data_IF_010737117025
#
_entry.id   IF_010737117025
#
_cell.length_a   1.000
_cell.length_b   1.000
_cell.length_c   1.000
_cell.angle_alpha   90.00
_cell.angle_beta   90.00
_cell.angle_gamma   90.00
#
_symmetry.space_group_name_H-M   'P 1'
#
loop_
_entity.id
_entity.type
_entity.pdbx_description
1 polymer ?
#
# COMPACT_ATOMS: atom_id res chain seq x y z
N UNK A 1 -13.77 13.45 -7.34
CA UNK A 1 -13.29 12.63 -8.37
C UNK A 1 -14.70 11.96 -8.52
N UNK A 2 -15.75 11.81 -9.47
CA UNK A 2 -16.94 10.54 -9.09
C UNK A 2 -16.34 8.98 -9.65
N UNK A 3 -16.46 8.45 -9.21
CA UNK A 3 -15.14 7.20 -9.96
C UNK A 3 -16.55 6.32 -10.71
N UNK A 4 -16.19 6.85 -11.88
CA UNK A 4 -17.20 5.80 -13.08
C UNK A 4 -16.40 4.46 -13.30
N UNK A 5 -16.87 3.39 -12.98
CA UNK A 5 -16.47 2.14 -13.14
C UNK A 5 -17.35 1.45 -14.18
N UNK A 6 -17.40 2.06 -15.56
CA UNK A 6 -17.99 1.84 -16.95
C UNK A 6 -16.96 2.37 -17.57
N UNK A 7 -16.80 3.47 -16.95
CA UNK A 7 -15.68 4.08 -18.43
C UNK A 7 -14.08 4.12 -17.80
N UNK A 8 -13.38 3.66 -18.75
CA UNK A 8 -11.88 3.14 -18.75
C UNK A 8 -11.36 4.25 -18.47
N UNK A 9 -11.47 5.52 -19.07
CA UNK A 9 -10.63 6.47 -18.56
C UNK A 9 -10.78 7.25 -17.22
N UNK A 10 -11.99 6.95 -16.71
CA UNK A 10 -12.47 7.49 -15.37
C UNK A 10 -11.64 6.68 -14.21
N UNK A 11 -11.83 5.38 -14.63
CA UNK A 11 -11.00 4.21 -13.65
C UNK A 11 -9.68 4.25 -13.83
N UNK A 12 -8.92 4.91 -14.78
CA UNK A 12 -7.04 5.23 -14.85
C UNK A 12 -7.30 6.28 -14.59
N UNK A 13 -7.67 7.53 -14.58
CA UNK A 13 -7.46 9.08 -14.10
C UNK A 13 -7.95 8.74 -12.57
N UNK A 14 -8.56 7.73 -12.18
CA UNK A 14 -8.94 8.02 -10.19
C UNK A 14 -7.97 6.86 -10.25
N UNK A 15 -7.44 6.11 -10.48
CA UNK A 15 -6.09 5.07 -10.24
C UNK A 15 -4.83 6.08 -10.32
N UNK A 16 -4.66 6.95 -10.91
CA UNK A 16 -3.69 7.61 -11.20
C UNK A 16 -2.84 8.70 -9.53
N UNK A 17 -4.79 9.03 -8.89
CA UNK A 17 -4.58 9.94 -7.63
C UNK A 17 -4.28 9.46 -6.44
N UNK A 18 -4.24 7.57 -6.56
CA UNK A 18 -3.66 6.92 -5.40
C UNK A 18 -3.51 5.61 -6.09
N UNK A 19 -2.44 5.08 -6.53
CA UNK A 19 -2.60 4.28 -7.51
C UNK A 19 -2.30 2.89 -6.30
N UNK A 20 -1.60 3.10 -5.04
CA UNK A 20 -1.70 1.98 -4.30
C UNK A 20 -2.84 1.37 -3.28
N UNK A 21 -3.85 2.34 -2.90
CA UNK A 21 -4.65 1.87 -2.25
C UNK A 21 -6.06 1.51 -3.70
N UNK A 22 -5.73 1.86 -4.86
CA UNK A 22 -6.81 2.09 -5.92
C UNK A 22 -6.37 0.39 -6.66
N UNK A 23 -5.44 0.31 -6.62
CA UNK A 23 -5.02 -1.77 -7.59
C UNK A 23 -6.05 -2.45 -6.63
N UNK A 24 -5.63 -2.14 -5.08
CA UNK A 24 -6.69 -3.52 -4.36
C UNK A 24 -7.71 -3.20 -4.31
N UNK A 25 -8.63 -2.18 -4.53
CA UNK A 25 -9.83 -1.70 -4.76
C UNK A 25 -10.57 -2.37 -5.96
N UNK A 26 -9.50 -2.50 -7.19
CA UNK A 26 -10.37 -2.77 -8.00
C UNK A 26 -10.45 -4.63 -8.49
N UNK A 27 -9.03 -5.15 -7.76
CA UNK A 27 -9.18 -6.42 -7.32
C UNK A 27 -10.35 -7.19 -6.39
N UNK A 28 -10.40 -6.26 -5.52
CA UNK A 28 -11.74 -6.70 -4.54
C UNK A 28 -13.38 -6.35 -5.67
N UNK A 29 -13.20 -5.64 -6.14
CA UNK A 29 -14.29 -4.84 -7.05
C UNK A 29 -14.45 -6.24 -8.23
N UNK A 30 -13.59 -6.53 -8.94
CA UNK A 30 -13.97 -7.38 -9.83
C UNK A 30 -14.59 -8.87 -9.33
N UNK A 31 -13.79 -9.22 -7.86
CA UNK A 31 -15.04 -10.24 -7.07
C UNK A 31 -16.39 -10.00 -6.66
N UNK A 32 -16.43 -8.68 -6.29
CA UNK A 32 -17.79 -8.40 -6.00
C UNK A 32 -18.62 -8.22 -6.87
N UNK A 33 -18.33 -7.80 -8.22
CA UNK A 33 -18.83 -6.90 -9.27
C UNK A 33 -18.56 -7.61 -10.47
N UNK A 34 -18.96 -8.62 -11.00
CA UNK A 34 -18.35 -9.10 -12.35
C UNK A 34 -18.88 -8.22 -13.53
N UNK A 35 -19.57 -7.72 -13.51
CA UNK A 35 -20.45 -6.58 -14.46
C UNK A 35 -19.64 -5.60 -14.99
N UNK A 36 -18.63 -5.17 -14.29
CA UNK A 36 -17.59 -4.23 -14.66
C UNK A 36 -16.35 -4.79 -15.19
N UNK A 37 -16.16 -6.00 -14.70
CA UNK A 37 -14.58 -6.72 -14.97
C UNK A 37 -13.84 -6.60 -16.52
N UNK A 38 -14.92 -5.92 -17.36
CA UNK A 38 -14.70 -6.23 -18.85
C UNK A 38 -13.82 -4.36 -18.90
N UNK A 39 -14.60 -3.45 -18.38
CA UNK A 39 -14.25 -2.12 -18.02
C UNK A 39 -12.42 -1.94 -17.19
N UNK A 40 -12.96 -2.47 -15.79
CA UNK A 40 -12.02 -2.86 -14.69
C UNK A 40 -10.55 -3.85 -15.86
N UNK A 41 -10.57 -4.43 -16.41
CA UNK A 41 -9.30 -5.15 -17.44
C UNK A 41 -8.74 -4.43 -18.58
N UNK A 42 -9.89 -3.71 -19.38
CA UNK A 42 -9.27 -2.73 -20.18
C UNK A 42 -8.74 -1.77 -19.82
N UNK A 43 -9.01 -1.21 -18.32
CA UNK A 43 -8.30 0.01 -17.44
C UNK A 43 -6.80 -0.59 -16.80
N UNK A 44 -6.51 -2.13 -16.83
CA UNK A 44 -5.77 -2.63 -16.28
C UNK A 44 -4.76 -2.44 -17.70
N UNK A 45 -5.07 -3.03 -18.84
CA UNK A 45 -4.40 -3.03 -19.87
C UNK A 45 -3.51 -1.62 -20.13
N UNK A 46 -4.21 -0.87 -19.96
CA UNK A 46 -4.33 0.63 -20.70
C UNK A 46 -2.60 0.67 -19.53
N UNK A 47 -2.92 0.73 -18.40
CA UNK A 47 -2.00 0.90 -17.28
C UNK A 47 -0.68 0.33 -17.73
N UNK A 48 -0.98 -0.71 -17.59
CA UNK A 48 0.21 -1.97 -18.59
C UNK A 48 1.06 -1.14 -19.91
N UNK A 49 0.48 -1.02 -20.45
CA UNK A 49 0.80 -0.69 -21.73
C UNK A 49 1.27 0.93 -21.63
N UNK A 50 0.86 1.69 -20.66
CA UNK A 50 1.25 3.02 -20.11
C UNK A 50 2.77 3.01 -19.28
N UNK A 51 4.26 3.20 -20.58
CA UNK A 51 5.37 3.40 -19.54
C UNK A 51 5.36 4.39 -18.06
N UNK A 52 4.65 5.41 -18.83
CA UNK A 52 4.17 6.15 -17.12
C UNK A 52 3.68 5.85 -15.88
N UNK A 53 2.60 4.92 -16.07
CA UNK A 53 1.57 4.88 -15.11
C UNK A 53 2.33 2.87 -14.65
N UNK A 54 3.05 2.40 -15.35
CA UNK A 54 3.75 1.58 -15.43
C UNK A 54 4.86 1.98 -13.99
N UNK A 55 5.75 3.29 -14.33
CA UNK A 55 6.55 3.26 -13.44
C UNK A 55 5.88 4.33 -12.02
N UNK A 56 4.73 5.05 -12.07
CA UNK A 56 4.16 5.06 -11.07
C UNK A 56 3.57 4.00 -10.18
N UNK A 57 3.03 2.76 -10.95
CA UNK A 57 3.14 1.29 -10.12
C UNK A 57 3.89 0.72 -9.55
N UNK A 58 4.92 0.62 -10.55
CA UNK A 58 6.72 0.43 -9.12
C UNK A 58 7.02 1.26 -8.42
N UNK A 59 6.81 2.57 -8.02
CA UNK A 59 7.29 3.48 -7.15
C UNK A 59 6.71 3.19 -6.44
N UNK A 60 5.19 2.88 -6.11
CA UNK A 60 3.96 2.45 -5.11
C UNK A 60 4.62 1.31 -4.49
N UNK A 61 4.69 0.59 -5.39
CA UNK A 61 5.30 -1.01 -4.55
C UNK A 61 6.35 -1.05 -3.29
N UNK A 62 7.68 0.32 -4.34
CA UNK A 62 8.71 0.47 -4.06
C UNK A 62 8.19 1.12 -2.36
N UNK A 63 7.76 2.49 -2.14
CA UNK A 63 7.28 2.63 -1.18
C UNK A 63 6.76 2.14 0.20
N UNK A 64 5.56 1.64 -0.51
CA UNK A 64 5.35 0.29 0.76
C UNK A 64 6.38 -0.70 1.54
N UNK A 65 7.20 -0.87 0.76
CA UNK A 65 8.37 -1.88 1.23
C UNK A 65 9.12 -0.96 2.18
N UNK A 66 9.62 0.64 1.79
CA UNK A 66 10.52 1.48 2.28
C UNK A 66 9.90 1.83 3.59
N UNK A 67 8.43 2.21 3.60
CA UNK A 67 8.12 2.57 4.72
C UNK A 67 7.65 1.30 6.11
N UNK A 68 7.75 0.25 5.90
CA UNK A 68 7.93 -1.13 6.44
C UNK A 68 9.53 -1.48 7.19
N UNK A 69 10.25 -0.67 6.56
CA UNK A 69 11.63 -0.85 7.48
C UNK A 69 11.74 0.19 8.72
N UNK A 70 11.11 1.28 8.59
CA UNK A 70 10.96 2.02 9.73
C UNK A 70 10.35 1.64 11.43
N UNK A 71 9.59 0.38 11.30
CA UNK A 71 8.42 0.32 12.03
C UNK A 71 9.25 -0.66 13.17
N UNK A 72 10.13 -1.11 12.55
CA UNK A 72 11.08 -2.71 13.03
C UNK A 72 12.23 -2.10 13.89
N UNK A 73 12.70 -1.11 13.98
CA UNK A 73 14.12 -0.92 15.17
C UNK A 73 13.75 -0.14 15.87
N UNK A 74 11.96 0.63 16.20
CA UNK A 74 11.99 0.87 17.73
C UNK A 74 11.49 -0.07 18.96
N UNK A 75 11.27 -1.36 18.85
CA UNK A 75 11.30 -2.66 19.38
C UNK A 75 12.20 -2.95 20.24
N UNK A 76 13.18 -2.94 19.69
CA UNK A 76 14.66 -3.20 20.37
C UNK A 76 15.53 -2.47 20.95
N UNK A 77 15.13 -1.56 21.83
CA UNK A 77 15.98 -0.95 22.85
C UNK A 77 15.21 -0.39 24.15
N UNK A 78 14.29 -1.10 24.95
CA UNK A 78 14.31 -1.95 26.10
C UNK A 78 14.08 -3.73 26.60
N UNK A 79 15.77 -3.64 26.60
CA UNK A 79 16.02 -4.68 27.62
C UNK A 79 17.42 -4.46 27.85
N UNK A 80 17.63 -4.00 29.49
CA UNK A 80 18.68 -4.29 30.44
C UNK A 80 18.19 -4.18 31.62
N UNK A 81 17.52 -5.21 32.57
CA UNK A 81 16.99 -5.08 33.99
C UNK A 81 18.39 -5.18 34.36
N UNK A 82 19.20 -4.43 34.85
CA UNK A 82 20.43 -4.04 35.10
C UNK A 82 20.01 -3.98 36.99
N UNK A 83 20.32 -5.67 37.55
CA UNK A 83 20.00 -5.16 38.89
C UNK A 83 21.37 -4.89 39.41
N UNK A 84 21.17 -3.88 39.90
CA UNK A 84 21.84 -3.03 41.37
C UNK A 84 21.01 -2.63 42.00
N UNK A 85 20.52 -3.59 43.01
CA UNK A 85 20.53 -3.19 44.34
C UNK A 85 20.53 -4.33 44.93
N UNK A 86 21.90 -4.05 45.63
CA UNK A 86 22.98 -4.48 46.41
C UNK A 86 23.28 -3.58 47.69
N UNK A 87 23.28 -3.43 48.63
CA UNK A 87 23.76 -2.57 49.78
C UNK A 87 22.95 -1.57 50.44
N UNK A 88 22.15 -1.68 51.57
CA UNK A 88 22.66 -1.28 53.09
C UNK A 88 21.90 -2.26 53.44
N UNK A 89 22.21 -3.09 54.50
CA UNK A 89 21.91 -3.56 55.89
C UNK A 89 22.80 -2.90 56.53
N UNK A 90 22.54 -2.59 57.79
CA UNK A 90 23.39 -2.12 58.47
C UNK A 90 23.23 -0.53 59.06
N UNK A 91 23.00 -0.21 59.90
CA UNK A 91 22.95 0.94 60.38
C UNK A 91 21.95 1.01 61.84
#
# INVERSE_FOLDING_TARGET
>A
MQLDLNSVDSIVAWWQVFPERHDSYLDYKLRASPEFSRSINAARRRIAASPELRALRRRSIEQRRSSKTWDTEQDGAVSAPESRFSEFAMG
#
